data_IF_802782156253
#
_entry.id   IF_802782156253
#
_cell.length_a   1.000
_cell.length_b   1.000
_cell.length_c   1.000
_cell.angle_alpha   90.00
_cell.angle_beta   90.00
_cell.angle_gamma   90.00
#
_symmetry.space_group_name_H-M   'P 1'
#
loop_
_entity.id
_entity.type
_entity.pdbx_description
1 polymer ?
#
# COMPACT_ATOMS: atom_id res chain seq x y z
N UNK A 1 27.24 -1.54 34.43
CA UNK A 1 25.62 -1.82 33.97
C UNK A 1 25.70 -2.83 33.38
N UNK A 2 25.13 -4.00 33.62
CA UNK A 2 24.97 -5.12 32.83
C UNK A 2 24.79 -5.34 31.19
N UNK A 3 25.56 -6.22 30.94
CA UNK A 3 25.64 -6.47 29.65
C UNK A 3 24.20 -6.99 29.10
N UNK A 4 23.13 -7.16 29.81
CA UNK A 4 21.95 -7.72 29.76
C UNK A 4 20.90 -6.24 29.39
N UNK A 5 21.03 -5.48 30.04
CA UNK A 5 20.67 -4.11 30.47
C UNK A 5 20.36 -3.59 29.48
N UNK A 6 22.11 -3.53 28.60
CA UNK A 6 22.29 -2.61 27.12
C UNK A 6 21.60 -3.08 26.12
N UNK A 7 21.49 -4.84 26.24
CA UNK A 7 20.68 -5.79 25.11
C UNK A 7 19.45 -5.32 24.97
N UNK A 8 18.90 -4.82 26.05
CA UNK A 8 17.46 -4.75 26.49
C UNK A 8 17.02 -3.12 26.33
N UNK A 9 17.69 -2.39 26.22
CA UNK A 9 17.99 -0.78 25.74
C UNK A 9 17.74 -1.06 24.72
N UNK A 10 18.86 -1.73 23.66
CA UNK A 10 18.95 -1.91 22.08
C UNK A 10 17.72 -2.59 21.92
N UNK A 11 17.03 -3.50 22.27
CA UNK A 11 15.79 -4.08 22.08
C UNK A 11 14.43 -3.37 21.90
N UNK A 12 14.67 -2.40 22.78
CA UNK A 12 13.72 -1.50 22.98
C UNK A 12 14.02 -0.52 21.94
N UNK A 13 15.15 0.06 21.30
CA UNK A 13 14.86 0.80 20.80
C UNK A 13 14.98 0.63 19.36
N UNK A 14 14.85 -0.69 19.19
CA UNK A 14 14.59 -1.25 17.80
C UNK A 14 13.14 -1.22 17.56
N UNK A 15 12.29 -1.77 18.51
CA UNK A 15 10.79 -2.04 18.10
C UNK A 15 10.49 -0.38 17.88
N UNK A 16 10.98 0.27 18.75
CA UNK A 16 10.17 1.86 18.56
C UNK A 16 10.38 2.32 17.59
N UNK A 17 11.35 2.12 16.84
CA UNK A 17 12.03 2.82 15.30
C UNK A 17 10.87 2.38 14.63
N UNK A 18 10.92 0.68 15.41
CA UNK A 18 9.49 0.45 14.06
C UNK A 18 7.94 -0.09 14.58
N UNK A 19 8.05 0.76 15.57
CA UNK A 19 6.27 0.95 15.54
C UNK A 19 6.53 2.62 15.36
N UNK A 20 7.50 3.36 15.15
CA UNK A 20 7.24 5.19 14.51
C UNK A 20 7.49 4.93 12.50
N UNK A 21 8.14 3.81 12.01
CA UNK A 21 7.78 3.70 10.74
C UNK A 21 6.51 3.15 10.31
N UNK A 22 5.87 2.26 11.33
CA UNK A 22 4.31 1.55 11.42
C UNK A 22 3.54 2.58 10.83
N UNK A 23 3.54 3.92 12.17
CA UNK A 23 2.79 5.07 12.22
C UNK A 23 2.49 5.96 10.83
N UNK A 24 4.09 6.20 10.48
CA UNK A 24 4.26 7.17 9.21
C UNK A 24 3.95 6.54 7.92
N UNK A 25 4.35 5.03 7.85
CA UNK A 25 4.77 4.70 6.16
C UNK A 25 3.32 3.82 5.51
N UNK A 26 2.64 4.18 4.61
CA UNK A 26 1.75 3.49 4.03
C UNK A 26 1.91 2.13 3.41
N UNK A 27 3.35 2.10 3.10
CA UNK A 27 4.13 0.77 2.09
C UNK A 27 4.94 0.28 2.67
N UNK A 28 4.58 -0.42 3.92
CA UNK A 28 5.83 -0.83 4.39
C UNK A 28 5.95 -2.37 4.28
N UNK A 29 6.90 -2.90 4.66
CA UNK A 29 7.53 -3.78 4.25
C UNK A 29 7.24 -4.73 5.58
N UNK A 30 6.04 -5.09 5.69
CA UNK A 30 6.12 -5.90 7.15
C UNK A 30 6.57 -7.00 7.52
N UNK A 31 7.31 -7.90 6.18
CA UNK A 31 8.26 -8.92 6.58
C UNK A 31 9.06 -8.36 7.28
N UNK A 32 9.74 -7.07 6.66
CA UNK A 32 11.22 -7.04 7.32
C UNK A 32 10.89 -6.46 8.71
N UNK A 33 10.04 -5.97 9.30
CA UNK A 33 9.35 -5.99 10.42
C UNK A 33 9.08 -7.17 11.40
N UNK A 34 8.44 -8.31 10.75
CA UNK A 34 8.17 -9.21 11.06
C UNK A 34 9.05 -10.37 12.09
N UNK A 35 10.48 -10.05 10.74
CA UNK A 35 11.85 -10.65 11.19
C UNK A 35 12.55 -9.91 12.47
N UNK A 36 12.91 -8.84 12.33
CA UNK A 36 13.06 -7.72 13.45
C UNK A 36 12.44 -8.13 14.68
N UNK A 37 10.69 -8.11 14.93
CA UNK A 37 10.19 -8.52 16.10
C UNK A 37 11.01 -10.11 16.63
N UNK A 38 11.08 -10.81 15.18
CA UNK A 38 11.41 -12.27 15.68
C UNK A 38 12.90 -12.15 16.43
N UNK A 39 13.67 -11.75 15.73
CA UNK A 39 15.61 -11.51 16.02
C UNK A 39 15.40 -11.10 17.76
N UNK A 40 14.47 -9.67 18.30
CA UNK A 40 14.29 -9.59 19.15
C UNK A 40 13.98 -10.11 20.18
N UNK A 41 13.11 -10.79 19.93
CA UNK A 41 12.00 -11.93 20.57
C UNK A 41 13.53 -12.96 20.80
N UNK A 42 14.27 -13.45 20.34
CA UNK A 42 14.99 -14.49 20.48
C UNK A 42 16.60 -13.66 21.14
N UNK A 43 17.00 -13.22 20.68
CA UNK A 43 17.63 -12.19 21.65
C UNK A 43 17.47 -11.83 23.47
N UNK A 44 16.39 -11.67 23.21
CA UNK A 44 15.76 -10.95 24.89
C UNK A 44 15.69 -12.73 25.57
N UNK A 45 14.69 -13.42 24.43
CA UNK A 45 14.50 -14.95 25.41
C UNK A 45 15.95 -15.22 25.83
N UNK A 46 17.32 -15.47 24.86
CA UNK A 46 18.53 -15.72 24.95
C UNK A 46 19.33 -15.65 26.47
N UNK A 47 19.31 -14.36 26.34
CA UNK A 47 20.06 -13.52 27.36
C UNK A 47 19.22 -13.24 28.58
N UNK A 48 17.63 -13.77 28.49
CA UNK A 48 16.90 -14.22 29.98
C UNK A 48 17.14 -15.56 30.32
N UNK A 49 17.50 -16.66 29.81
CA UNK A 49 17.37 -18.17 29.85
C UNK A 49 18.72 -17.70 30.68
N UNK A 50 19.50 -17.35 30.86
CA UNK A 50 20.88 -17.46 31.57
C UNK A 50 20.89 -16.37 33.05
N UNK A 51 19.60 -15.93 33.16
CA UNK A 51 19.68 -14.72 34.28
C UNK A 51 18.70 -15.06 35.43
N UNK A 52 18.75 -15.87 36.43
CA UNK A 52 17.64 -16.24 37.24
C UNK A 52 17.22 -14.95 38.30
N UNK A 53 17.39 -14.10 38.42
CA UNK A 53 17.45 -12.93 39.02
C UNK A 53 17.90 -11.79 38.27
N UNK A 54 16.42 -10.92 38.11
CA UNK A 54 16.47 -9.90 37.15
C UNK A 54 16.51 -7.91 37.98
N UNK A 55 17.51 -7.61 38.03
CA UNK A 55 17.31 -6.11 38.94
C UNK A 55 16.44 -5.38 38.09
N UNK A 56 15.35 -4.70 38.79
CA UNK A 56 14.80 -3.67 38.88
C UNK A 56 14.70 -2.62 37.29
N UNK A 57 15.17 -1.98 37.41
CA UNK A 57 16.11 -1.94 35.87
C UNK A 57 15.20 -2.58 35.07
N UNK A 58 16.27 -3.75 35.15
CA UNK A 58 16.15 -5.01 34.06
C UNK A 58 14.64 -4.83 33.97
N UNK A 59 13.71 -5.46 34.69
CA UNK A 59 12.59 -5.37 34.96
C UNK A 59 11.53 -4.36 34.51
N UNK A 60 11.65 -3.07 34.09
CA UNK A 60 10.88 -2.31 33.61
C UNK A 60 11.21 -1.89 32.50
N UNK A 61 12.51 -2.13 31.58
CA UNK A 61 12.54 -1.83 30.41
C UNK A 61 11.99 -3.35 29.72
N UNK A 62 12.25 -4.43 30.15
CA UNK A 62 11.16 -5.76 29.91
C UNK A 62 9.48 -5.57 29.90
N UNK A 63 9.06 -4.98 30.77
CA UNK A 63 7.97 -4.20 30.83
C UNK A 63 7.63 -3.26 29.63
N UNK A 64 8.35 -2.73 29.53
CA UNK A 64 8.38 -1.88 27.84
C UNK A 64 8.38 -2.33 27.18
N UNK A 65 9.47 -3.13 26.94
CA UNK A 65 9.33 -4.10 25.88
C UNK A 65 8.27 -4.68 25.05
N UNK A 66 7.43 -5.68 26.16
CA UNK A 66 6.62 -6.59 26.03
C UNK A 66 4.86 -5.19 25.70
N UNK A 67 5.04 -3.99 26.20
CA UNK A 67 4.39 -3.05 26.52
C UNK A 67 3.99 -2.69 24.65
N UNK A 68 5.07 -2.40 24.07
CA UNK A 68 5.75 -2.45 22.73
C UNK A 68 5.07 -3.19 21.86
N UNK A 69 5.32 -4.62 22.12
CA UNK A 69 4.78 -6.00 21.33
C UNK A 69 3.63 -5.73 21.23
N UNK A 70 2.79 -5.42 22.32
CA UNK A 70 1.64 -5.87 22.44
C UNK A 70 1.02 -4.71 21.56
N UNK A 71 1.02 -3.45 21.83
CA UNK A 71 1.36 -2.43 20.69
C UNK A 71 1.42 -2.39 19.14
N UNK A 72 2.47 -3.19 19.21
CA UNK A 72 2.93 -3.36 17.42
C UNK A 72 1.90 -4.86 16.90
N UNK A 73 1.79 -5.40 17.66
CA UNK A 73 0.59 -6.73 17.60
C UNK A 73 -1.03 -6.15 17.20
N UNK A 74 -1.33 -5.08 17.90
CA UNK A 74 -2.75 -4.92 17.71
C UNK A 74 -2.61 -3.52 16.40
N UNK A 75 -1.70 -2.85 16.12
CA UNK A 75 -1.30 -2.02 15.06
C UNK A 75 -1.88 -3.13 13.71
N UNK A 76 -0.95 -4.49 13.67
CA UNK A 76 -0.75 -5.24 12.87
C UNK A 76 -1.78 -5.79 12.52
N UNK A 77 -3.10 -6.20 13.57
CA UNK A 77 -3.79 -6.97 13.79
C UNK A 77 -4.98 -5.70 13.05
N UNK A 78 -4.85 -4.46 13.89
CA UNK A 78 -5.88 -3.49 13.05
C UNK A 78 -5.88 -3.13 11.33
N UNK A 79 -4.61 -3.27 11.27
CA UNK A 79 -4.17 -3.23 9.65
C UNK A 79 -4.38 -4.26 9.02
N UNK A 80 -4.06 -5.26 9.12
CA UNK A 80 -4.81 -6.25 8.85
C UNK A 80 -6.51 -6.50 8.73
N UNK A 81 -6.96 -6.23 9.68
CA UNK A 81 -8.65 -5.76 9.05
C UNK A 81 -9.01 -4.65 8.60
N UNK A 82 -8.40 -3.76 8.24
CA UNK A 82 -7.96 -2.74 7.22
C UNK A 82 -8.23 -3.46 5.76
N UNK A 83 -6.84 -3.91 5.73
CA UNK A 83 -6.52 -4.69 4.48
C UNK A 83 -7.60 -5.55 3.86
N UNK A 84 -8.26 -6.49 5.28
CA UNK A 84 -9.06 -7.65 5.39
C UNK A 84 -10.36 -6.99 4.70
N UNK A 85 -10.60 -5.53 5.33
CA UNK A 85 -12.18 -4.75 4.99
C UNK A 85 -12.02 -4.15 3.66
N UNK A 86 -10.85 -3.82 2.79
CA UNK A 86 -10.69 -3.08 2.13
C UNK A 86 -10.10 -4.44 0.81
N UNK A 87 -10.41 -5.30 1.42
CA UNK A 87 -10.19 -6.52 0.44
C UNK A 87 -11.89 -7.65 0.32
N UNK A 88 -12.52 -7.76 1.29
CA UNK A 88 -13.72 -7.40 1.26
C UNK A 88 -14.47 -6.95 0.42
N UNK A 89 -14.04 -5.56 0.60
CA UNK A 89 -14.35 -4.45 -0.67
C UNK A 89 -13.85 -4.51 -2.07
N UNK A 90 -12.59 -5.29 -2.44
CA UNK A 90 -12.08 -5.82 -3.45
C UNK A 90 -12.04 -7.35 -4.15
N UNK A 91 -12.98 -8.02 -3.35
CA UNK A 91 -12.96 -9.89 -3.70
C UNK A 91 -13.75 -9.81 -4.32
N UNK A 92 -15.07 -8.80 -3.89
CA UNK A 92 -16.38 -8.90 -5.17
C UNK A 92 -16.03 -8.37 -6.17
N UNK A 93 -14.82 -8.25 -6.74
CA UNK A 93 -14.22 -7.12 -7.32
C UNK A 93 -12.50 -7.71 -8.20
N UNK A 94 -12.51 -9.28 -7.88
CA UNK A 94 -11.13 -9.83 -8.59
C UNK A 94 -11.42 -11.31 -8.56
N UNK A 95 -12.61 -11.46 -9.71
CA UNK A 95 -11.75 -13.12 -10.51
C UNK A 95 -12.13 -12.40 -12.04
N UNK A 96 -10.73 -12.24 -12.50
CA UNK A 96 -10.48 -12.51 -13.63
C UNK A 96 -8.62 -12.37 -14.19
N UNK A 97 -8.06 -13.44 -13.55
CA UNK A 97 -6.57 -13.40 -13.78
C UNK A 97 -5.82 -14.46 -14.98
N UNK A 98 -6.55 -13.32 -15.93
CA UNK A 98 -5.66 -13.39 -17.58
C UNK A 98 -5.35 -12.03 -17.72
N UNK A 99 -3.02 -12.21 -17.15
CA UNK A 99 -2.69 -11.24 -17.52
C UNK A 99 -2.49 -11.40 -19.29
N UNK A 100 -3.45 -10.45 -20.42
CA UNK A 100 -2.84 -10.46 -21.60
C UNK A 100 -1.39 -10.13 -22.25
N UNK A 101 -0.48 -10.90 -22.53
CA UNK A 101 0.71 -10.29 -22.91
C UNK A 101 0.15 -9.73 -24.41
N UNK A 102 0.81 -8.24 -24.13
CA UNK A 102 0.66 -7.40 -24.91
C UNK A 102 0.06 -7.04 -26.21
N UNK A 103 -1.06 -7.19 -25.88
CA UNK A 103 -1.77 -6.76 -26.83
C UNK A 103 -2.41 -5.44 -27.06
N UNK A 104 -2.56 -4.45 -27.44
CA UNK A 104 -3.34 -3.09 -27.43
C UNK A 104 -4.99 -3.41 -27.67
N UNK A 105 -5.74 -2.80 -26.73
CA UNK A 105 -6.97 -2.60 -27.14
C UNK A 105 -7.63 -2.44 -28.18
N UNK A 106 -8.33 -3.12 -28.77
CA UNK A 106 -9.15 -2.95 -30.24
C UNK A 106 -9.88 -1.97 -29.76
N UNK A 107 -10.31 -1.58 -31.53
CA UNK A 107 -10.44 -0.19 -31.62
C UNK A 107 -11.82 -0.30 -31.33
N UNK A 108 -13.04 -1.08 -31.21
CA UNK A 108 -14.13 -0.62 -30.66
C UNK A 108 -13.98 -0.68 -29.09
N UNK A 109 -13.02 -1.33 -27.82
CA UNK A 109 -12.72 -1.07 -27.10
C UNK A 109 -12.42 0.50 -27.00
N UNK A 110 -11.63 0.73 -27.78
CA UNK A 110 -10.93 2.06 -27.21
C UNK A 110 -11.88 3.14 -27.85
N UNK A 111 -12.38 3.36 -28.18
CA UNK A 111 -13.61 4.10 -28.81
C UNK A 111 -14.10 4.12 -27.73
N UNK A 112 -15.25 3.10 -27.40
CA UNK A 112 -16.16 3.10 -26.18
C UNK A 112 -15.28 3.93 -24.65
N UNK A 113 -13.96 3.61 -24.75
CA UNK A 113 -13.53 4.13 -23.62
C UNK A 113 -13.09 5.89 -23.85
N UNK A 114 -12.82 5.92 -24.98
CA UNK A 114 -12.57 7.56 -25.20
C UNK A 114 -13.81 8.13 -25.73
N UNK A 115 -15.61 7.81 -25.85
CA UNK A 115 -16.39 8.47 -25.76
C UNK A 115 -16.89 8.85 -24.51
N UNK A 116 -17.05 7.47 -23.26
CA UNK A 116 -16.95 8.07 -22.01
C UNK A 116 -15.87 8.59 -21.52
N UNK A 117 -14.78 9.22 -22.06
CA UNK A 117 -13.89 9.66 -21.20
C UNK A 117 -14.37 11.58 -21.68
N UNK A 118 -14.83 11.19 -23.43
CA UNK A 118 -14.81 12.78 -23.98
C UNK A 118 -16.71 13.38 -22.81
N UNK A 119 -17.07 12.33 -22.88
CA UNK A 119 -18.28 13.02 -21.97
C UNK A 119 -18.02 13.22 -20.70
N UNK A 120 -17.15 13.02 -19.87
CA UNK A 120 -16.88 13.39 -18.56
C UNK A 120 -15.39 14.01 -18.63
N UNK A 121 -15.49 14.88 -19.71
CA UNK A 121 -13.83 15.37 -20.50
C UNK A 121 -13.83 16.49 -18.77
N UNK A 122 -14.45 17.07 -18.46
CA UNK A 122 -14.50 18.23 -16.95
C UNK A 122 -13.92 17.06 -15.82
N UNK A 123 -14.80 16.36 -15.54
CA UNK A 123 -14.58 15.41 -14.49
C UNK A 123 -14.09 13.88 -14.94
N UNK A 124 -12.86 13.61 -15.30
CA UNK A 124 -12.74 12.40 -15.85
C UNK A 124 -12.40 10.94 -15.20
N UNK A 125 -13.04 11.23 -13.92
CA UNK A 125 -12.77 9.94 -12.87
C UNK A 125 -14.07 8.95 -12.52
N UNK A 126 -13.76 7.86 -12.79
CA UNK A 126 -14.66 6.62 -12.69
C UNK A 126 -15.62 6.82 -11.58
N UNK A 127 -16.80 6.35 -11.31
CA UNK A 127 -17.22 6.00 -10.40
C UNK A 127 -17.41 4.50 -10.49
N UNK A 128 -18.66 3.87 -9.55
CA UNK A 128 -18.90 2.34 -9.52
C UNK A 128 -19.98 2.01 -10.46
N UNK A 129 -20.77 3.04 -11.53
CA UNK A 129 -21.38 2.90 -11.95
C UNK A 129 -20.92 2.60 -13.87
N UNK A 130 -20.18 4.14 -13.40
CA UNK A 130 -19.27 4.07 -14.66
C UNK A 130 -18.56 3.04 -15.25
N UNK A 131 -17.76 2.44 -14.07
CA UNK A 131 -16.58 1.63 -14.05
C UNK A 131 -17.34 0.04 -14.36
N UNK A 132 -18.55 -0.06 -14.24
CA UNK A 132 -19.57 -1.62 -14.69
C UNK A 132 -19.71 -1.68 -16.06
N UNK A 133 -20.25 -0.14 -16.21
CA UNK A 133 -21.11 -0.02 -17.76
C UNK A 133 -19.79 0.01 -18.62
N UNK A 134 -18.78 0.42 -18.25
CA UNK A 134 -17.35 0.18 -19.21
C UNK A 134 -16.55 -1.31 -19.72
N UNK A 135 -16.86 -2.17 -18.26
CA UNK A 135 -16.72 -3.43 -17.71
C UNK A 135 -17.39 -3.98 -19.05
N UNK A 136 -18.54 -4.12 -18.87
CA UNK A 136 -19.48 -4.91 -19.79
C UNK A 136 -19.73 -4.39 -21.15
N UNK A 137 -19.63 -3.29 -21.51
CA UNK A 137 -19.31 -2.45 -22.47
C UNK A 137 -17.92 -2.91 -23.73
N UNK A 138 -16.45 -3.11 -22.44
CA UNK A 138 -15.49 -3.49 -23.86
C UNK A 138 -15.14 -4.93 -23.49
N UNK A 139 -15.74 -5.61 -22.32
CA UNK A 139 -15.32 -6.89 -21.70
C UNK A 139 -14.09 -6.76 -21.20
N UNK A 140 -13.61 -5.44 -20.90
CA UNK A 140 -12.11 -5.13 -20.40
C UNK A 140 -11.96 -5.76 -18.91
N UNK A 141 -11.20 -5.81 -18.13
CA UNK A 141 -10.90 -6.13 -16.41
C UNK A 141 -11.31 -4.63 -15.60
N UNK A 142 -11.89 -4.64 -15.11
CA UNK A 142 -11.80 -3.49 -13.78
C UNK A 142 -10.94 -2.72 -13.96
N UNK A 143 -9.88 -3.52 -13.48
CA UNK A 143 -8.50 -3.04 -13.77
C UNK A 143 -7.93 -2.47 -14.85
N UNK A 144 -8.09 -2.63 -15.79
CA UNK A 144 -7.59 -2.13 -16.82
C UNK A 144 -8.29 -1.26 -17.40
N UNK A 145 -9.82 -1.04 -16.94
CA UNK A 145 -10.50 0.69 -17.43
C UNK A 145 -9.49 1.60 -16.54
N UNK A 146 -9.62 1.20 -15.10
CA UNK A 146 -8.98 1.99 -14.60
C UNK A 146 -7.64 2.51 -14.25
N UNK A 147 -7.11 1.66 -15.32
CA UNK A 147 -5.64 1.78 -15.86
C UNK A 147 -5.69 2.94 -16.89
N UNK A 148 -6.80 2.51 -17.98
CA UNK A 148 -6.66 3.16 -18.97
C UNK A 148 -7.26 4.22 -18.74
N UNK A 149 -7.86 4.70 -18.03
CA UNK A 149 -9.02 6.31 -17.55
C UNK A 149 -7.53 7.15 -16.65
N UNK A 150 -7.08 6.15 -16.28
CA UNK A 150 -5.87 7.19 -15.21
C UNK A 150 -4.79 7.23 -16.06
N UNK A 151 -3.99 6.81 -17.49
CA UNK A 151 -3.12 6.96 -18.26
C UNK A 151 -3.76 7.96 -19.24
N UNK A 152 -5.30 7.98 -19.66
CA UNK A 152 -5.83 8.68 -20.64
C UNK A 152 -5.72 10.59 -19.97
N UNK A 153 -5.84 10.25 -18.78
CA UNK A 153 -5.65 11.52 -17.41
C UNK A 153 -4.41 12.17 -17.88
N UNK A 154 -3.29 11.63 -17.70
CA UNK A 154 -1.94 11.74 -17.54
C UNK A 154 -1.57 12.52 -18.81
N UNK A 155 -2.00 11.75 -19.73
CA UNK A 155 -2.02 11.90 -21.65
C UNK A 155 -2.68 13.17 -21.33
N UNK A 156 -3.28 13.36 -21.53
CA UNK A 156 -4.00 15.22 -21.48
C UNK A 156 -3.29 16.26 -20.57
N UNK A 157 -2.97 15.92 -19.52
CA UNK A 157 -2.07 16.75 -19.25
C UNK A 157 -0.92 16.94 -19.36
N UNK A 158 -0.35 16.35 -20.21
CA UNK A 158 1.03 15.77 -20.75
C UNK A 158 1.15 16.42 -22.34
N UNK A 159 -0.43 16.88 -22.67
CA UNK A 159 0.01 17.65 -24.43
C UNK A 159 -0.27 19.19 -23.98
N UNK A 160 0.29 20.05 -23.37
CA UNK A 160 0.90 21.23 -23.23
C UNK A 160 1.57 21.24 -24.63
N UNK A 161 0.69 21.55 -25.95
CA UNK A 161 1.04 22.29 -27.31
C UNK A 161 1.66 23.95 -26.87
N UNK A 162 3.36 23.72 -26.86
CA UNK A 162 3.95 25.08 -27.02
C UNK A 162 3.35 26.33 -27.25
N UNK A 163 2.93 27.44 -26.34
CA UNK A 163 2.26 28.56 -27.08
C UNK A 163 2.91 29.10 -28.34
N UNK A 164 3.99 29.23 -29.00
CA UNK A 164 4.30 29.61 -29.85
C UNK A 164 4.02 28.55 -31.14
N UNK A 165 3.81 27.24 -30.91
CA UNK A 165 2.80 26.29 -31.29
C UNK A 165 1.46 26.70 -31.89
N UNK A 166 0.11 26.83 -30.76
CA UNK A 166 -0.73 26.97 -31.05
C UNK A 166 -1.41 28.12 -32.17
N UNK A 167 -0.29 28.87 -32.69
CA UNK A 167 -0.54 29.91 -33.74
C UNK A 167 -1.13 28.82 -35.40
N UNK A 168 -0.04 27.99 -34.96
CA UNK A 168 -0.17 26.83 -36.44
C UNK A 168 -1.84 25.81 -36.40
N UNK A 169 -2.13 25.78 -35.49
CA UNK A 169 -3.34 24.74 -35.23
C UNK A 169 -4.61 25.44 -35.37
N UNK A 170 -4.81 27.05 -34.92
CA UNK A 170 -6.20 27.67 -34.84
C UNK A 170 -6.61 28.20 -36.28
N UNK A 171 -5.40 28.33 -37.57
CA UNK A 171 -6.04 28.79 -39.18
C UNK A 171 -6.46 27.30 -39.74
N UNK A 172 -8.20 27.46 -39.38
CA UNK A 172 -8.81 27.13 -40.71
C UNK A 172 -10.15 27.95 -40.17
#
# INVERSE_FOLDING_TARGET
MSDLFETLKCAESKLDISLEKVKTNPNIDWERIRLQIEDTFNNVKKNLFDKAILEDGEMQVLQHIVSLLALLKHVCEKRLHQLQANKLSNEDFNIDFKKPKGNRFSDEQTHILEEWHNFNIEHPYLNASSLEDLHKRTGLTRVQVRDWVSYKRRKQKSKFISEELRSFFTQN
#
